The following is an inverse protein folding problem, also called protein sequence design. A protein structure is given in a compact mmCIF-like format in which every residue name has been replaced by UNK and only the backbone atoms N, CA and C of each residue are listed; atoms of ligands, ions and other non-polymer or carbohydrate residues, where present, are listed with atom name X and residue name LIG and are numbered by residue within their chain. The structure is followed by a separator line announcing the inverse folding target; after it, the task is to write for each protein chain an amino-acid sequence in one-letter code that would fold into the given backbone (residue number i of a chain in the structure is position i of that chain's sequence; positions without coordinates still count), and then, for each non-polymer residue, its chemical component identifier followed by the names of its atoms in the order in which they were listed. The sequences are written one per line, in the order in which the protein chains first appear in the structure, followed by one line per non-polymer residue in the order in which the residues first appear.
data_IF_695242100618
#
_entry.id   IF_695242100618
#
_cell.length_a   1.000
_cell.length_b   1.000
_cell.length_c   1.000
_cell.angle_alpha   90.00
_cell.angle_beta   90.00
_cell.angle_gamma   90.00
#
_symmetry.space_group_name_H-M   'P 1'
#
loop_
_entity.id
_entity.type
_entity.pdbx_description
1 polymer ?
#
# COMPACT_ATOMS: atom_id res chain seq x y z
N UNK A 1 15.61 9.34 -3.37
CA UNK A 1 14.28 8.40 -3.35
C UNK A 1 13.77 8.45 -4.75
N UNK A 2 12.89 7.98 -5.72
CA UNK A 2 12.87 7.59 -6.80
C UNK A 2 11.80 9.30 -7.12
N UNK A 3 11.70 9.28 -7.97
CA UNK A 3 10.09 9.90 -7.90
C UNK A 3 8.86 9.33 -7.84
N UNK A 4 8.86 8.02 -8.31
CA UNK A 4 8.09 7.12 -8.82
C UNK A 4 7.41 6.28 -6.92
N UNK A 5 9.29 6.36 -6.72
CA UNK A 5 8.78 5.67 -5.07
C UNK A 5 8.41 6.61 -4.15
N UNK A 6 8.66 7.97 -3.96
CA UNK A 6 7.51 8.61 -3.74
C UNK A 6 6.11 9.18 -3.37
N UNK A 7 5.48 8.94 -5.00
CA UNK A 7 4.66 8.83 -5.08
C UNK A 7 3.57 7.99 -4.45
N UNK A 8 4.28 6.54 -4.61
CA UNK A 8 3.66 5.28 -4.01
C UNK A 8 3.59 5.38 -2.78
N UNK A 9 4.58 5.99 -1.94
CA UNK A 9 4.71 6.29 -0.61
C UNK A 9 3.86 7.48 0.02
N UNK A 10 3.47 8.30 -0.88
CA UNK A 10 2.20 9.28 -0.19
C UNK A 10 0.88 8.72 -0.35
N UNK A 11 0.37 7.73 -1.70
CA UNK A 11 -0.53 7.38 -1.71
C UNK A 11 -0.95 6.32 -0.52
N UNK A 12 0.05 5.27 -0.49
CA UNK A 12 0.03 4.45 0.92
C UNK A 12 -0.35 5.47 1.99
N UNK A 13 0.54 6.45 1.72
CA UNK A 13 0.01 7.61 3.55
C UNK A 13 -1.47 8.07 3.28
N UNK A 14 -1.81 8.35 2.07
CA UNK A 14 -2.84 8.74 1.95
C UNK A 14 -4.38 7.38 2.46
N UNK A 15 -4.46 6.25 2.38
CA UNK A 15 -4.75 4.87 2.69
C UNK A 15 -4.89 5.14 3.97
N UNK A 16 -3.65 5.42 4.73
CA UNK A 16 -3.51 5.32 6.06
C UNK A 16 -4.10 6.65 7.03
N UNK A 17 -4.27 7.78 6.17
CA UNK A 17 -4.53 8.71 7.28
C UNK A 17 -6.68 8.16 7.09
N UNK A 18 -6.88 7.53 5.48
CA UNK A 18 -8.50 7.33 5.87
C UNK A 18 -8.71 6.70 6.40
N UNK A 19 -8.32 5.07 6.91
CA UNK A 19 -8.15 4.66 7.95
C UNK A 19 -8.18 5.10 9.16
N UNK A 20 -7.33 5.95 9.42
CA UNK A 20 -7.63 6.73 11.08
C UNK A 20 -8.85 7.23 11.20
N UNK A 21 -9.27 8.27 10.24
CA UNK A 21 -10.47 8.77 10.24
C UNK A 21 -11.58 7.94 10.18
N UNK A 22 -11.93 6.46 9.53
CA UNK A 22 -12.84 5.68 10.19
C UNK A 22 -12.68 4.29 10.80
N UNK A 23 -11.66 4.06 10.93
CA UNK A 23 -11.27 3.11 11.98
C UNK A 23 -12.50 2.73 12.88
N UNK A 24 -12.40 4.18 13.87
CA UNK A 24 -13.74 3.70 15.22
C UNK A 24 -14.75 3.22 14.69
N UNK A 25 -15.37 3.65 13.40
CA UNK A 25 -16.70 3.02 12.97
C UNK A 25 -16.98 2.09 12.01
N UNK A 26 -17.81 1.24 13.13
CA UNK A 26 -17.60 -0.08 12.61
C UNK A 26 -18.48 -0.80 11.71
N UNK A 27 -19.14 0.24 11.21
CA UNK A 27 -19.72 0.02 10.34
C UNK A 27 -19.20 0.64 8.57
N UNK A 28 -18.07 1.07 9.13
CA UNK A 28 -17.20 1.13 8.42
C UNK A 28 -15.74 0.00 7.84
N UNK A 29 -15.82 -1.16 8.70
CA UNK A 29 -15.04 -2.14 8.89
C UNK A 29 -14.42 -3.23 7.22
N UNK A 30 -15.45 -2.96 6.37
CA UNK A 30 -15.12 -3.52 5.50
C UNK A 30 -14.07 -2.60 4.73
N UNK A 31 -14.20 -1.03 4.78
CA UNK A 31 -13.75 0.18 3.80
C UNK A 31 -12.25 0.16 4.97
N UNK A 32 -11.80 -0.34 6.31
CA UNK A 32 -10.74 -0.35 6.73
C UNK A 32 -9.95 -1.33 6.25
N UNK A 33 -10.69 -2.52 5.71
CA UNK A 33 -9.97 -4.18 5.19
C UNK A 33 -9.60 -3.19 3.96
N UNK A 34 -9.99 -2.61 2.73
CA UNK A 34 -9.41 -2.23 2.09
C UNK A 34 -8.74 -1.61 1.89
N UNK A 35 -8.91 -0.38 2.47
CA UNK A 35 -7.69 0.98 2.47
C UNK A 35 -6.29 0.02 3.22
N UNK A 36 -6.53 -0.61 4.12
CA UNK A 36 -5.56 -1.51 4.66
C UNK A 36 -4.66 -2.15 3.62
N UNK A 37 -5.57 -3.00 3.12
CA UNK A 37 -4.90 -3.70 1.95
C UNK A 37 -3.72 -2.72 0.87
N UNK A 38 -4.65 -1.87 0.28
CA UNK A 38 -3.95 -0.66 -0.35
C UNK A 38 -3.12 -0.14 0.07
N UNK A 39 -2.99 0.23 1.23
CA UNK A 39 -1.45 0.54 1.63
C UNK A 39 -0.25 -0.24 1.75
N UNK A 40 -0.74 -1.71 1.81
CA UNK A 40 0.93 -2.13 1.89
C UNK A 40 0.66 -2.85 0.37
N UNK A 41 -0.25 -2.66 -0.07
CA UNK A 41 0.54 -3.17 -1.79
C UNK A 41 1.09 -1.95 -1.99
N UNK A 42 0.84 -0.22 -2.11
CA UNK A 42 1.43 0.70 -2.48
C UNK A 42 2.84 0.91 -1.96
N UNK A 43 2.79 0.57 -0.23
CA UNK A 43 4.04 0.33 0.26
C UNK A 43 5.17 -0.35 -0.19
N UNK A 44 4.64 -1.55 -1.17
CA UNK A 44 5.96 -2.73 -1.74
C UNK A 44 5.68 -2.19 -3.51
N UNK A 45 5.15 -2.01 -3.78
CA UNK A 45 5.42 -0.98 -4.77
C UNK A 45 6.44 0.02 -4.82
N UNK A 46 6.24 1.10 -3.70
CA UNK A 46 7.07 2.08 -3.49
C UNK A 46 8.74 0.96 -3.36
N UNK A 47 8.70 -0.23 -2.45
CA UNK A 47 9.94 -0.70 -2.43
C UNK A 47 10.80 -0.86 -4.03
N UNK A 48 9.86 -1.70 -4.50
CA UNK A 48 9.89 -2.45 -5.67
C UNK A 48 10.16 -1.39 -6.43
N UNK A 49 9.96 -0.28 -6.80
CA UNK A 49 10.65 0.72 -7.52
C UNK A 49 11.93 1.26 -7.35
N UNK A 50 11.81 1.37 -6.02
CA UNK A 50 12.99 2.21 -5.07
C UNK A 50 14.41 1.33 -5.40
N UNK A 51 14.03 -0.16 -5.47
CA UNK A 51 15.64 -1.11 -5.27
C UNK A 51 15.30 -1.83 -6.81
N UNK A 52 14.57 -1.33 -7.34
CA UNK A 52 14.62 -1.32 -9.17
C UNK A 52 14.37 -3.30 -9.17
N UNK A 53 13.42 -3.98 -8.20
CA UNK A 53 12.96 -5.65 -8.04
C UNK A 53 12.17 -5.98 -9.22
N UNK A 54 12.72 -7.19 -9.94
CA UNK A 54 12.30 -8.04 -10.94
C UNK A 54 10.51 -7.87 -10.50
N UNK A 55 9.04 -7.20 -10.73
CA UNK A 55 8.34 -7.41 -10.36
C UNK A 55 7.28 -8.73 -10.66
N UNK A 56 7.49 -9.31 -11.37
CA UNK A 56 7.29 -11.07 -11.98
C UNK A 56 7.66 -11.73 -10.85
N UNK A 57 9.53 -11.98 -10.32
CA UNK A 57 9.82 -12.61 -9.50
C UNK A 57 9.08 -12.15 -7.55
N UNK A 58 8.96 -11.30 -7.84
CA UNK A 58 8.49 -10.87 -6.73
C UNK A 58 6.70 -11.72 -6.31
N UNK A 59 6.16 -11.32 -7.53
CA UNK A 59 4.57 -11.98 -7.40
C UNK A 59 4.62 -13.04 -6.82
N UNK A 60 5.54 -13.81 -7.91
CA UNK A 60 5.79 -15.38 -7.37
C UNK A 60 6.31 -15.61 -6.46
N UNK A 61 6.96 -14.96 -5.25
CA UNK A 61 7.46 -15.40 -4.12
C UNK A 61 6.25 -14.82 -3.50
N UNK A 62 5.36 -14.07 -3.67
CA UNK A 62 4.47 -13.69 -2.75
C UNK A 62 2.81 -14.69 -2.83
N UNK A 63 3.15 -15.07 -4.02
CA UNK A 63 2.14 -16.25 -4.42
C UNK A 63 1.45 -17.47 -3.17
N UNK A 64 0.83 -16.95 -2.58
CA UNK A 64 0.09 -17.93 -1.58
C UNK A 64 -0.86 -18.97 -2.18
#
# INVERSE_FOLDING_TARGET
MKKFTKEWLRAAYDDLITIEEIIDNSFLTNIVAFHAQQCIEKSMKAIIEEEEINIPKIHKLLKF
#
